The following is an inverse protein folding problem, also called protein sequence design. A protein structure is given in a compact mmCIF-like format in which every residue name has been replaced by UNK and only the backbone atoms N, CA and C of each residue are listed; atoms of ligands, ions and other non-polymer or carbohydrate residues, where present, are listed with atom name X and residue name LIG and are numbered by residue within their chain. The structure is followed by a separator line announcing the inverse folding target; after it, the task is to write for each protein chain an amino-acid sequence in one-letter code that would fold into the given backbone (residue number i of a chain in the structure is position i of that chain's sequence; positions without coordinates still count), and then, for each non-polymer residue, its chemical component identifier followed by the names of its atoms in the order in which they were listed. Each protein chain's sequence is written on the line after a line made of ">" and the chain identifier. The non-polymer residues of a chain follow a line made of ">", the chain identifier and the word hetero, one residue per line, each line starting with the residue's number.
data_IF_552499914253
#
_entry.id   IF_552499914253
#
_cell.length_a   1.000
_cell.length_b   1.000
_cell.length_c   1.000
_cell.angle_alpha   90.00
_cell.angle_beta   90.00
_cell.angle_gamma   90.00
#
_symmetry.space_group_name_H-M   'P 1'
#
loop_
_entity.id
_entity.type
_entity.pdbx_description
1 polymer ?
#
# COMPACT_ATOMS: atom_id res chain seq x y z
N UNK A 1 18.38 39.35 21.28
CA UNK A 1 17.30 39.08 21.37
C UNK A 1 16.57 38.88 19.82
N UNK A 2 16.26 39.53 19.56
CA UNK A 2 15.27 39.58 18.53
C UNK A 2 15.66 39.07 17.06
N UNK A 3 16.91 39.20 16.76
CA UNK A 3 17.29 38.20 15.88
C UNK A 3 17.30 36.71 15.95
N UNK A 4 17.65 36.33 17.01
CA UNK A 4 17.60 35.15 17.32
C UNK A 4 16.38 34.67 17.40
N UNK A 5 15.16 34.52 17.59
CA UNK A 5 13.75 34.85 17.16
C UNK A 5 12.99 35.07 15.87
N UNK A 6 13.71 35.87 14.88
CA UNK A 6 13.51 36.10 13.63
C UNK A 6 14.42 34.72 12.88
N UNK A 7 15.44 34.58 13.42
CA UNK A 7 16.19 33.18 12.55
C UNK A 7 15.36 31.54 12.88
N UNK A 8 14.50 32.04 14.16
CA UNK A 8 14.09 30.60 14.64
C UNK A 8 12.76 30.58 14.33
N UNK A 9 12.35 31.25 14.36
CA UNK A 9 11.11 31.14 12.84
C UNK A 9 11.05 31.35 11.15
N UNK A 10 12.17 31.53 11.30
CA UNK A 10 12.40 31.53 9.51
C UNK A 10 13.40 30.09 9.43
N UNK A 11 13.68 29.27 10.43
CA UNK A 11 14.03 27.82 10.68
C UNK A 11 12.65 26.97 10.49
N UNK A 12 11.49 27.88 11.02
CA UNK A 12 10.53 26.74 11.61
C UNK A 12 9.45 26.98 10.23
N UNK A 13 9.67 28.12 9.58
CA UNK A 13 8.31 28.44 8.45
C UNK A 13 9.06 27.69 7.31
N UNK A 14 10.60 27.66 6.99
CA UNK A 14 11.44 26.78 5.87
C UNK A 14 11.07 24.85 6.51
N UNK A 15 11.08 24.66 7.89
CA UNK A 15 11.15 23.05 7.80
C UNK A 15 9.79 22.30 7.87
N UNK A 16 8.17 23.68 8.76
CA UNK A 16 7.58 23.20 7.83
C UNK A 16 7.02 23.45 6.42
N UNK A 17 6.96 24.28 5.62
CA UNK A 17 7.07 24.21 4.12
C UNK A 17 7.88 22.64 3.45
N UNK A 18 8.72 22.62 4.39
CA UNK A 18 9.52 20.72 3.52
C UNK A 18 8.85 19.83 4.06
N UNK A 19 8.43 19.88 4.76
CA UNK A 19 7.90 19.10 6.09
C UNK A 19 6.41 18.72 5.40
N UNK A 20 5.35 20.06 4.81
CA UNK A 20 4.13 20.02 3.73
C UNK A 20 4.57 19.51 2.39
N UNK A 21 5.58 20.22 1.81
CA UNK A 21 5.70 19.19 0.68
C UNK A 21 5.90 17.84 0.25
N UNK A 22 7.24 17.24 1.16
CA UNK A 22 7.30 15.77 1.54
C UNK A 22 5.88 15.08 1.77
N UNK A 23 5.27 15.82 2.96
CA UNK A 23 3.81 14.76 2.99
C UNK A 23 3.09 15.24 1.83
N UNK A 24 2.92 16.04 0.65
CA UNK A 24 2.25 15.96 -0.73
C UNK A 24 2.66 15.00 -1.46
N UNK A 25 3.95 15.26 -1.75
CA UNK A 25 4.90 13.59 -2.56
C UNK A 25 4.35 12.58 -2.03
N UNK A 26 4.62 12.48 -0.96
CA UNK A 26 4.13 10.89 -0.50
C UNK A 26 2.98 10.73 -0.34
N UNK A 27 1.73 11.68 -0.53
CA UNK A 27 0.69 10.95 -0.65
C UNK A 27 0.14 11.04 -2.04
N UNK A 28 0.81 11.59 -3.20
CA UNK A 28 0.55 11.17 -4.74
C UNK A 28 0.95 9.97 -4.14
N UNK A 29 2.31 9.21 -3.91
CA UNK A 29 3.36 8.38 -4.29
C UNK A 29 2.35 7.20 -3.34
N UNK A 30 1.61 7.27 -2.66
CA UNK A 30 0.41 6.44 -1.71
C UNK A 30 -0.29 6.11 -3.10
N UNK A 31 -1.22 7.49 -3.22
CA UNK A 31 -2.09 6.93 -4.11
C UNK A 31 -1.59 5.59 -5.20
N UNK A 32 -0.45 6.03 -5.82
CA UNK A 32 -0.25 5.68 -7.33
C UNK A 32 0.48 4.29 -6.65
N UNK A 33 0.99 4.33 -5.40
CA UNK A 33 0.94 2.87 -5.00
C UNK A 33 -0.25 1.74 -4.91
N UNK A 34 -1.39 2.44 -4.31
CA UNK A 34 -2.69 1.68 -4.07
C UNK A 34 -3.34 1.46 -5.56
N UNK A 35 -3.55 2.33 -6.38
CA UNK A 35 -4.12 2.05 -7.74
C UNK A 35 -3.27 1.16 -8.38
N UNK A 36 -1.79 0.84 -8.38
CA UNK A 36 -0.72 -0.22 -8.85
C UNK A 36 -1.67 -1.82 -8.02
N UNK A 37 -1.41 -1.40 -7.09
CA UNK A 37 -2.01 -2.22 -6.11
C UNK A 37 -3.68 -3.04 -6.72
N UNK A 38 -4.37 -1.89 -6.46
CA UNK A 38 -5.92 -2.35 -7.62
C UNK A 38 -5.17 -3.15 -8.53
N UNK A 39 -4.98 -2.28 -9.63
CA UNK A 39 -4.75 -2.95 -11.11
C UNK A 39 -4.18 -4.03 -11.11
N UNK A 40 -2.89 -4.53 -9.97
CA UNK A 40 -2.49 -5.89 -10.17
C UNK A 40 -3.32 -7.01 -9.84
N UNK A 41 -3.73 -6.57 -8.61
CA UNK A 41 -4.75 -7.67 -8.22
C UNK A 41 -5.85 -8.17 -9.23
N UNK A 42 -6.76 -6.80 -9.91
CA UNK A 42 -7.84 -6.82 -10.56
C UNK A 42 -7.15 -8.07 -11.67
N UNK A 43 -6.11 -7.61 -12.40
CA UNK A 43 -5.59 -8.03 -13.44
C UNK A 43 -4.95 -9.89 -13.06
N UNK A 44 -4.44 -10.08 -11.64
CA UNK A 44 -4.12 -11.22 -11.47
C UNK A 44 -5.57 -12.39 -11.32
N UNK A 45 -7.04 -11.83 -10.72
CA UNK A 45 -7.94 -12.33 -10.62
C UNK A 45 -8.53 -12.70 -12.22
N UNK A 46 -8.62 -12.00 -13.11
CA UNK A 46 -9.33 -11.46 -14.01
C UNK A 46 -8.34 -12.48 -15.08
N UNK A 47 -7.60 -13.02 -15.51
CA UNK A 47 -6.55 -13.40 -15.74
C UNK A 47 -6.42 -14.76 -15.83
N UNK A 48 -7.16 -14.97 -14.28
CA UNK A 48 -7.51 -16.66 -14.05
C UNK A 48 -8.79 -17.17 -13.85
N UNK A 49 -9.47 -15.62 -14.26
CA UNK A 49 -11.35 -16.42 -14.02
C UNK A 49 -11.42 -17.71 -14.57
N UNK A 50 -10.41 -18.81 -16.15
CA UNK A 50 -11.33 -19.40 -16.52
C UNK A 50 -10.21 -20.43 -15.51
N UNK A 51 -9.13 -20.74 -14.48
CA UNK A 51 -9.00 -21.47 -13.72
C UNK A 51 -9.84 -21.64 -12.21
N UNK A 52 -10.42 -20.10 -12.06
CA UNK A 52 -11.43 -20.87 -11.27
C UNK A 52 -13.21 -21.54 -11.53
N UNK A 53 -13.45 -21.29 -12.29
CA UNK A 53 -14.30 -21.89 -13.44
C UNK A 53 -14.30 -23.39 -13.43
N UNK A 54 -12.78 -23.70 -13.48
CA UNK A 54 -12.57 -25.32 -13.54
C UNK A 54 -12.36 -25.86 -12.31
N UNK A 55 -11.70 -25.29 -11.40
CA UNK A 55 -11.88 -25.28 -9.80
C UNK A 55 -13.32 -25.37 -9.15
N UNK A 56 -14.25 -24.32 -9.31
CA UNK A 56 -15.37 -24.45 -8.65
C UNK A 56 -16.24 -25.88 -9.70
N UNK A 57 -16.31 -26.59 -10.68
CA UNK A 57 -16.60 -27.61 -11.22
C UNK A 57 -16.23 -28.55 -10.95
N UNK A 58 -15.32 -28.78 -10.15
CA UNK A 58 -14.63 -29.60 -9.34
C UNK A 58 -15.53 -29.88 -7.70
N UNK A 59 -16.29 -28.72 -7.69
CA UNK A 59 -17.15 -28.85 -6.31
C UNK A 59 -16.43 -28.01 -5.25
N UNK A 60 -15.71 -26.43 -5.87
CA UNK A 60 -14.80 -25.75 -4.86
C UNK A 60 -16.70 -24.71 -4.44
N UNK A 61 -16.67 -24.34 -3.60
CA UNK A 61 -17.64 -23.31 -3.33
C UNK A 61 -17.27 -21.69 -3.77
N UNK A 62 -17.93 -20.86 -3.98
CA UNK A 62 -17.61 -19.71 -3.93
C UNK A 62 -17.26 -18.72 -2.85
N UNK A 63 -17.80 -19.13 -1.85
CA UNK A 63 -17.40 -18.59 -0.34
C UNK A 63 -15.82 -19.28 -0.08
N UNK A 64 -15.49 -20.40 -0.30
CA UNK A 64 -14.24 -20.91 0.04
C UNK A 64 -13.02 -20.44 -1.25
N UNK A 65 -13.37 -20.26 -3.14
CA UNK A 65 -12.59 -19.08 -3.60
C UNK A 65 -12.76 -17.82 -3.23
N UNK A 66 -13.60 -17.28 -2.66
CA UNK A 66 -13.52 -16.07 -1.95
C UNK A 66 -12.37 -15.95 -1.17
N UNK A 67 -12.25 -16.96 0.02
CA UNK A 67 -11.05 -16.66 1.30
C UNK A 67 -9.83 -16.96 0.63
N UNK A 68 -9.66 -18.15 -0.33
CA UNK A 68 -8.23 -18.34 -1.24
C UNK A 68 -8.04 -16.93 -1.61
N UNK A 69 -8.70 -16.28 -2.52
CA UNK A 69 -8.40 -15.39 -3.09
C UNK A 69 -7.77 -14.18 -2.00
N UNK A 70 -8.31 -13.90 -0.76
CA UNK A 70 -8.10 -13.01 0.15
C UNK A 70 -7.09 -13.56 1.00
N UNK A 71 -6.87 -14.66 0.85
CA UNK A 71 -5.89 -15.05 1.37
C UNK A 71 -4.50 -14.98 0.56
N UNK A 72 -4.61 -15.08 -0.37
CA UNK A 72 -3.41 -14.66 -1.50
C UNK A 72 -3.86 -13.16 -1.29
N UNK A 73 -4.36 -12.46 -1.09
CA UNK A 73 -4.19 -10.90 -1.36
C UNK A 73 -3.19 -10.48 0.14
N UNK A 74 -3.63 -11.16 0.83
CA UNK A 74 -3.24 -10.78 2.50
C UNK A 74 -1.44 -11.61 2.37
N UNK A 75 -1.47 -12.59 2.10
CA UNK A 75 0.54 -12.77 1.76
C UNK A 75 1.06 -11.97 0.84
N UNK A 76 0.47 -11.70 -0.46
CA UNK A 76 0.94 -10.28 -0.84
C UNK A 76 1.31 -8.84 -0.08
N UNK A 77 0.32 -8.96 0.89
CA UNK A 77 0.93 -7.59 1.50
C UNK A 77 1.31 -7.68 2.90
N UNK A 78 1.52 -9.07 3.05
CA UNK A 78 2.57 -9.47 4.35
C UNK A 78 3.72 -9.67 3.95
N UNK A 79 4.20 -9.63 2.72
CA UNK A 79 5.48 -10.04 1.76
C UNK A 79 6.12 -8.72 1.41
N UNK A 80 4.81 -7.76 0.97
CA UNK A 80 5.49 -5.91 1.00
C UNK A 80 5.83 -5.31 1.87
N UNK A 81 5.13 -5.66 2.24
CA UNK A 81 4.88 -4.68 4.23
C UNK A 81 6.82 -5.44 4.86
N UNK A 82 7.21 -6.41 4.67
CA UNK A 82 8.20 -7.08 5.48
C UNK A 82 9.32 -6.97 4.18
N UNK A 83 9.04 -6.94 3.32
CA UNK A 83 10.06 -5.95 2.18
C UNK A 83 10.49 -4.53 2.34
N UNK A 84 8.98 -3.49 2.53
CA UNK A 84 9.31 -2.18 2.49
C UNK A 84 9.31 -1.76 4.18
N UNK A 85 9.56 -2.94 5.21
CA UNK A 85 10.21 -2.60 6.58
C UNK A 85 11.71 -2.76 6.24
N UNK A 86 12.21 -3.77 5.91
CA UNK A 86 13.32 -4.08 5.17
C UNK A 86 14.21 -3.09 4.58
N UNK A 87 13.73 -2.73 3.31
CA UNK A 87 14.46 -1.47 2.38
C UNK A 87 14.33 -0.31 3.49
N UNK A 88 12.99 0.03 4.19
CA UNK A 88 12.84 1.31 4.70
C UNK A 88 14.24 1.70 6.34
N UNK A 89 14.56 0.74 6.24
CA UNK A 89 15.13 0.53 7.45
C UNK A 89 16.78 0.88 7.29
N UNK A 90 17.15 0.14 6.11
CA UNK A 90 18.54 0.07 5.54
C UNK A 90 18.56 1.77 4.87
N UNK A 91 17.57 1.84 4.11
CA UNK A 91 17.83 3.52 3.71
C UNK A 91 17.94 4.26 4.46
N UNK A 92 17.37 4.12 6.17
CA UNK A 92 17.41 5.26 7.21
C UNK A 92 18.37 4.84 7.75
N UNK A 93 19.09 3.51 8.04
CA UNK A 93 20.42 3.62 8.36
C UNK A 93 21.17 4.17 7.85
N UNK A 94 21.06 3.83 6.13
CA UNK A 94 22.51 4.55 5.77
C UNK A 94 22.22 5.75 5.57
N UNK A 95 21.12 6.82 5.68
CA UNK A 95 21.21 8.21 5.59
C UNK A 95 21.80 8.90 6.75
N UNK A 96 21.56 8.14 8.39
CA UNK A 96 21.37 8.90 9.42
C UNK A 96 22.88 8.58 9.56
N UNK A 97 23.41 7.89 8.79
CA UNK A 97 25.16 7.18 9.31
C UNK A 97 26.12 8.43 8.23
N UNK A 98 25.04 8.87 6.93
CA UNK A 98 26.16 9.78 6.03
C UNK A 98 25.50 11.43 6.64
N UNK A 99 24.34 11.31 7.42
CA UNK A 99 24.36 12.98 8.62
C UNK A 99 25.03 12.89 9.57
N UNK A 100 24.70 12.05 10.39
CA UNK A 100 25.98 11.77 11.52
C UNK A 100 27.34 12.23 11.09
N UNK A 101 28.36 12.08 9.92
CA UNK A 101 29.44 11.90 9.72
C UNK A 101 29.51 13.48 8.97
N UNK A 102 28.06 14.16 8.04
CA UNK A 102 28.29 15.26 7.74
C UNK A 102 27.84 16.56 9.09
N UNK A 103 27.91 16.06 10.53
CA UNK A 103 27.81 16.98 11.50
C UNK A 103 26.36 17.77 11.73
N UNK A 104 25.65 17.19 11.38
CA UNK A 104 24.33 17.48 11.36
C UNK A 104 23.88 16.95 12.21
N UNK A 105 23.06 17.04 13.33
CA UNK A 105 22.72 16.47 14.81
C UNK A 105 21.73 16.72 15.11
N UNK A 106 20.72 16.27 14.38
CA UNK A 106 19.50 15.37 15.25
C UNK A 106 18.38 14.87 13.86
N UNK A 107 18.79 13.85 13.91
CA UNK A 107 17.63 13.07 12.90
C UNK A 107 17.22 12.19 13.87
N UNK A 108 15.41 12.04 14.25
CA UNK A 108 14.82 11.45 14.84
C UNK A 108 14.36 10.13 14.11
N UNK A 109 14.54 9.01 14.14
CA UNK A 109 14.09 7.99 13.51
C UNK A 109 12.97 7.81 14.04
N UNK A 110 11.98 8.01 13.19
CA UNK A 110 10.61 7.84 13.39
C UNK A 110 9.96 7.32 12.46
N UNK A 111 9.97 5.42 12.76
CA UNK A 111 8.75 4.63 12.24
C UNK A 111 7.42 4.74 12.09
N UNK A 112 6.73 5.68 12.70
CA UNK A 112 5.85 6.05 12.39
C UNK A 112 4.80 6.13 11.57
N UNK A 113 5.39 6.82 10.21
CA UNK A 113 4.70 6.44 9.03
C UNK A 113 4.47 5.10 8.95
N UNK A 114 5.55 4.14 8.58
CA UNK A 114 5.58 3.06 8.22
C UNK A 114 4.22 2.12 9.23
N UNK A 115 4.21 2.59 10.05
CA UNK A 115 3.31 1.75 11.39
C UNK A 115 1.68 2.29 10.82
N UNK A 116 1.88 3.45 10.80
CA UNK A 116 0.55 4.08 10.35
C UNK A 116 -0.23 3.47 9.23
N UNK A 117 0.40 3.28 8.17
CA UNK A 117 0.41 2.81 6.27
C UNK A 117 0.33 1.34 6.91
N UNK A 118 0.62 0.80 7.76
CA UNK A 118 0.44 -1.10 7.57
C UNK A 118 -1.15 -1.26 7.92
N UNK A 119 -2.37 -0.90 8.90
CA UNK A 119 -3.36 -1.06 9.07
C UNK A 119 -4.31 -0.89 7.62
N UNK A 120 -3.88 0.63 7.03
CA UNK A 120 -4.88 0.48 5.64
C UNK A 120 -4.15 -0.26 4.86
N UNK A 121 -2.85 -0.69 4.65
CA UNK A 121 -2.63 -1.78 3.74
C UNK A 121 -2.94 -3.14 3.38
N UNK A 122 -3.08 -3.27 4.93
CA UNK A 122 -3.77 -4.41 5.25
C UNK A 122 -5.44 -5.14 4.97
N UNK A 123 -5.57 -3.66 5.13
CA UNK A 123 -7.27 -3.47 5.06
C UNK A 123 -7.34 -3.39 3.31
N UNK A 124 -6.93 -2.66 2.54
CA UNK A 124 -7.54 -2.97 1.06
C UNK A 124 -6.75 -4.29 0.79
N UNK A 125 -5.55 -5.30 1.41
CA UNK A 125 -5.13 -6.24 0.99
C UNK A 125 -6.54 -7.44 1.46
N UNK A 126 -7.33 -7.30 2.32
CA UNK A 126 -8.39 -7.78 2.06
C UNK A 126 -9.51 -6.98 1.07
N UNK A 127 -9.72 -6.28 1.20
CA UNK A 127 -11.21 -5.54 0.62
C UNK A 127 -11.08 -5.43 -0.93
N UNK A 128 -9.67 -5.55 -1.28
CA UNK A 128 -9.85 -5.40 -3.00
C UNK A 128 -10.34 -6.67 -3.59
N UNK A 129 -9.66 -7.75 -3.28
CA UNK A 129 -10.35 -8.82 -3.47
C UNK A 129 -11.16 -9.64 -3.59
N UNK A 130 -11.68 -8.84 -2.45
CA UNK A 130 -13.28 -9.46 -2.06
C UNK A 130 -14.19 -8.78 -3.06
N UNK A 131 -14.20 -7.32 -3.34
CA UNK A 131 -14.50 -6.67 -3.94
C UNK A 131 -14.81 -6.87 -5.66
N UNK A 132 -13.31 -7.19 -5.86
CA UNK A 132 -13.33 -8.04 -7.40
C UNK A 132 -14.06 -9.27 -7.55
N UNK A 133 -14.05 -10.25 -6.73
CA UNK A 133 -15.01 -11.94 -6.45
C UNK A 133 -16.18 -10.91 -6.72
N UNK A 134 -16.80 -10.05 -5.97
CA UNK A 134 -18.20 -10.24 -5.86
C UNK A 134 -18.61 -8.89 -7.64
N UNK A 135 -17.65 -8.32 -8.07
CA UNK A 135 -17.48 -7.74 -9.10
C UNK A 135 -17.88 -8.62 -10.72
N UNK A 136 -16.89 -9.80 -10.36
CA UNK A 136 -16.91 -10.81 -11.54
C UNK A 136 -18.22 -11.63 -11.17
N UNK A 137 -18.50 -12.30 -10.30
CA UNK A 137 -19.68 -12.61 -10.12
C UNK A 137 -20.61 -12.18 -10.63
N UNK A 138 -20.95 -10.63 -10.41
CA UNK A 138 -21.74 -10.14 -11.15
C UNK A 138 -22.36 -9.75 -12.42
N UNK A 139 -21.00 -9.86 -13.32
CA UNK A 139 -21.14 -10.04 -14.81
C UNK A 139 -21.25 -11.24 -15.35
N UNK A 140 -20.65 -12.40 -14.45
CA UNK A 140 -21.23 -13.34 -15.06
C UNK A 140 -22.61 -13.79 -14.89
N UNK A 141 -23.62 -13.51 -14.13
CA UNK A 141 -24.66 -13.69 -14.25
C UNK A 141 -25.68 -12.73 -15.46
N UNK A 142 -25.01 -11.51 -15.47
CA UNK A 142 -25.71 -10.86 -16.54
C UNK A 142 -25.70 -11.06 -18.08
N UNK A 143 -24.03 -11.73 -18.28
CA UNK A 143 -23.83 -12.78 -19.72
C UNK A 143 -24.78 -13.58 -19.82
N UNK A 144 -24.88 -14.38 -18.93
CA UNK A 144 -25.94 -15.97 -18.76
C UNK A 144 -27.17 -15.29 -19.29
N UNK A 145 -28.25 -14.44 -18.91
CA UNK A 145 -29.13 -13.75 -19.09
C UNK A 145 -28.85 -13.53 -20.48
N UNK A 146 -27.79 -13.02 -20.88
CA UNK A 146 -27.85 -12.26 -22.28
C UNK A 146 -27.69 -13.59 -23.32
N UNK A 147 -27.74 -14.44 -22.71
CA UNK A 147 -27.39 -15.86 -24.20
C UNK A 147 -28.70 -16.78 -23.86
N UNK A 148 -29.90 -16.43 -23.24
CA UNK A 148 -31.25 -16.89 -23.39
C UNK A 148 -32.56 -15.97 -23.71
#
# INVERSE_FOLDING_TARGET
>A
LGDVYKRQQEYEAQTRSSAVMGNAVSVVIALVGVLNFINSMVTAIVSRKREFAVIQSVGMTKKQLNRMLVNEGLFYAVLTLAASYLISSLAVGVVVRAMVEGGFTTFRFTLLPLVACTPILLIFAVLIPHLCFRNLEKHSIVERLRME
#
